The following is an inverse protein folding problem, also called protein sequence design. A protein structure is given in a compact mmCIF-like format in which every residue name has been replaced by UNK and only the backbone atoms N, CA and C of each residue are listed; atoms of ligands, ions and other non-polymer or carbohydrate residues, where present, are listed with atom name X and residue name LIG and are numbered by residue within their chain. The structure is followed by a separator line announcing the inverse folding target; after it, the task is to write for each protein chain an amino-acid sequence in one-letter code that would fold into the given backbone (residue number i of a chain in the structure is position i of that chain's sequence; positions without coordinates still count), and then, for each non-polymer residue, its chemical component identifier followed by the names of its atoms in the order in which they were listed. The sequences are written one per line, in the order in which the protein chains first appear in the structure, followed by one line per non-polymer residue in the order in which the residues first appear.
data_IF_385607437786
#
_entry.id   IF_385607437786
#
_cell.length_a   1.000
_cell.length_b   1.000
_cell.length_c   1.000
_cell.angle_alpha   90.00
_cell.angle_beta   90.00
_cell.angle_gamma   90.00
#
_symmetry.space_group_name_H-M   'P 1'
#
loop_
_entity.id
_entity.type
_entity.pdbx_description
1 polymer ?
#
# COMPACT_ATOMS: atom_id res chain seq x y z
N UNK A 1 3.50 -13.98 -12.55
CA UNK A 1 2.21 -13.08 -12.06
C UNK A 1 2.53 -11.68 -11.47
N UNK A 2 2.15 -10.34 -11.83
CA UNK A 2 1.78 -9.83 -10.91
C UNK A 2 1.65 -10.26 -9.55
N UNK A 3 2.36 -9.42 -8.62
CA UNK A 3 2.43 -10.05 -6.84
C UNK A 3 0.61 -8.73 -6.81
N UNK A 4 -0.25 -9.86 -5.89
CA UNK A 4 -1.12 -9.24 -5.49
C UNK A 4 -1.95 -9.76 -4.24
N UNK A 5 -2.09 -8.78 -3.13
CA UNK A 5 -2.82 -9.37 -1.88
C UNK A 5 -3.85 -8.94 -1.27
N UNK A 6 -4.52 -9.65 -0.68
CA UNK A 6 -5.40 -8.52 0.25
C UNK A 6 -5.31 -8.69 1.57
N UNK A 7 -5.46 -7.20 2.05
CA UNK A 7 -5.20 -6.82 3.65
C UNK A 7 -6.61 -6.43 4.14
N UNK A 8 -6.78 -6.66 5.27
CA UNK A 8 -7.77 -5.94 6.31
C UNK A 8 -7.05 -5.57 6.69
N UNK A 9 -8.05 -3.50 6.77
CA UNK A 9 -7.63 -2.89 7.75
C UNK A 9 -8.01 -3.00 8.83
N UNK A 10 -6.59 -2.91 10.20
CA UNK A 10 -7.84 -3.13 11.49
C UNK A 10 -6.93 -1.88 12.18
N UNK A 11 -6.72 -1.06 12.89
CA UNK A 11 -6.54 -0.10 13.73
C UNK A 11 -6.96 1.21 12.58
N UNK A 12 -7.45 1.30 11.81
CA UNK A 12 -7.82 2.12 10.76
C UNK A 12 -7.07 3.51 11.17
N UNK A 13 -6.19 3.96 10.13
CA UNK A 13 -4.84 4.84 10.57
C UNK A 13 -4.87 6.24 9.05
N UNK A 14 -5.39 7.05 9.45
CA UNK A 14 -5.31 7.75 7.97
C UNK A 14 -3.35 8.29 7.73
N UNK A 15 -2.39 8.16 8.86
CA UNK A 15 -1.43 8.51 8.56
C UNK A 15 -0.41 7.32 7.59
N UNK A 16 -0.96 6.07 7.90
CA UNK A 16 -0.14 4.95 6.93
C UNK A 16 -1.08 3.78 7.21
N UNK A 17 -0.25 2.93 6.37
CA UNK A 17 -0.72 1.55 5.90
C UNK A 17 0.20 0.41 6.22
N UNK A 18 0.57 -0.02 7.40
CA UNK A 18 1.27 -1.46 7.11
C UNK A 18 1.11 -2.77 6.10
N UNK A 19 1.81 -2.61 5.13
CA UNK A 19 2.15 -3.51 4.57
C UNK A 19 2.39 -5.01 5.09
N UNK A 20 1.81 -6.08 4.40
CA UNK A 20 2.25 -7.17 5.04
C UNK A 20 3.76 -7.76 5.07
N UNK A 21 4.18 -9.14 5.56
CA UNK A 21 5.33 -8.89 6.13
C UNK A 21 5.96 -9.79 4.57
N UNK A 22 5.20 -10.34 3.95
CA UNK A 22 5.98 -11.01 2.88
C UNK A 22 6.59 -9.76 1.49
N UNK A 23 5.80 -8.61 1.98
CA UNK A 23 6.07 -7.11 1.08
C UNK A 23 7.58 -7.13 1.41
N UNK A 24 8.05 -6.81 2.46
CA UNK A 24 9.60 -6.93 3.00
C UNK A 24 10.20 -7.58 2.64
N UNK A 25 10.22 -8.95 2.33
CA UNK A 25 11.03 -9.90 1.61
C UNK A 25 10.87 -9.63 -0.10
N UNK A 26 9.96 -9.33 -0.42
CA UNK A 26 9.42 -8.52 -2.06
C UNK A 26 10.19 -7.83 -2.21
N UNK A 27 10.52 -6.31 -1.31
CA UNK A 27 11.84 -5.22 -1.35
C UNK A 27 12.46 -6.02 -1.94
N UNK A 28 13.36 -6.49 -1.08
CA UNK A 28 14.79 -7.06 -0.84
C UNK A 28 15.14 -7.65 -1.88
N UNK A 29 14.54 -9.24 -2.60
CA UNK A 29 14.42 -10.18 -3.46
C UNK A 29 13.57 -9.85 -4.96
N UNK A 30 12.62 -9.22 -4.27
CA UNK A 30 11.67 -9.31 -6.01
C UNK A 30 11.73 -8.35 -6.37
N UNK A 31 12.68 -6.87 -5.75
CA UNK A 31 12.35 -5.61 -6.33
C UNK A 31 11.04 -5.27 -6.22
N UNK A 32 10.30 -5.15 -4.93
CA UNK A 32 8.92 -4.57 -4.62
C UNK A 32 9.12 -3.28 -4.67
N UNK A 33 8.61 -2.05 -5.09
CA UNK A 33 8.40 -1.08 -4.93
C UNK A 33 8.45 -0.04 -3.58
N UNK A 34 9.87 1.09 -3.66
CA UNK A 34 9.70 1.31 -2.36
C UNK A 34 10.27 2.77 -3.10
N UNK A 35 9.84 3.84 -2.19
CA UNK A 35 9.55 4.97 -2.36
C UNK A 35 8.36 5.62 -3.27
N UNK A 36 8.25 7.15 -4.06
CA UNK A 36 6.96 7.31 -3.99
C UNK A 36 6.29 6.45 -5.50
N UNK A 37 5.23 5.87 -4.97
CA UNK A 37 4.28 4.85 -6.06
C UNK A 37 2.68 5.27 -6.21
N UNK A 38 2.26 5.51 -7.50
CA UNK A 38 1.06 5.43 -7.40
C UNK A 38 -0.02 4.23 -7.45
N UNK A 39 -1.02 4.46 -6.59
CA UNK A 39 -2.07 3.77 -6.09
C UNK A 39 -3.46 4.22 -6.70
N UNK A 40 -3.98 3.52 -8.03
CA UNK A 40 -5.22 3.86 -8.39
C UNK A 40 -6.47 2.73 -8.33
N UNK A 41 -7.49 3.52 -8.44
CA UNK A 41 -8.97 2.47 -8.45
C UNK A 41 -9.77 3.10 -9.66
N UNK A 42 -9.84 2.61 -10.89
CA UNK A 42 -10.55 2.95 -11.98
C UNK A 42 -10.60 4.56 -12.23
N UNK A 43 -10.65 5.29 -12.64
CA UNK A 43 -9.89 6.90 -12.77
C UNK A 43 -9.38 7.71 -11.87
N UNK A 44 -9.76 7.26 -10.20
CA UNK A 44 -8.47 7.80 -9.49
C UNK A 44 -7.58 7.12 -8.95
N UNK A 45 -6.41 8.24 -8.12
CA UNK A 45 -4.67 7.94 -8.55
C UNK A 45 -4.48 8.91 -7.49
N UNK A 46 -3.53 8.44 -6.75
CA UNK A 46 -3.20 9.14 -5.60
C UNK A 46 -1.93 8.27 -5.94
N UNK A 47 -0.82 9.63 -5.30
CA UNK A 47 0.57 9.57 -5.36
C UNK A 47 0.91 8.92 -3.55
N UNK A 48 1.65 8.22 -3.72
CA UNK A 48 1.98 7.74 -2.02
C UNK A 48 3.77 7.54 -2.12
N UNK A 49 3.63 7.18 -0.87
CA UNK A 49 5.09 6.89 -0.23
C UNK A 49 5.47 5.49 0.47
N UNK A 50 5.60 4.84 -0.23
CA UNK A 50 6.52 3.39 0.32
C UNK A 50 7.63 3.78 1.24
N UNK A 51 7.77 3.70 2.56
CA UNK A 51 9.05 3.48 3.17
C UNK A 51 8.91 2.23 4.17
N UNK A 52 10.64 1.74 3.88
CA UNK A 52 11.04 0.62 4.60
C UNK A 52 11.37 1.01 6.21
N UNK A 53 11.24 0.37 7.06
CA UNK A 53 11.75 0.25 8.44
C UNK A 53 11.88 -1.27 9.02
N UNK A 54 12.66 -1.08 10.01
CA UNK A 54 12.99 -1.99 10.90
C UNK A 54 12.04 -2.85 11.59
N UNK A 55 11.15 -2.12 11.42
CA UNK A 55 9.54 -2.48 12.07
C UNK A 55 8.59 -3.23 10.84
N UNK A 56 9.26 -2.78 9.58
CA UNK A 56 8.43 -3.40 8.00
C UNK A 56 8.27 -2.01 7.12
N UNK A 57 7.22 -2.26 6.27
CA UNK A 57 7.42 -1.26 4.77
C UNK A 57 5.92 -0.73 5.79
N UNK A 58 5.61 -0.04 5.28
CA UNK A 58 4.84 1.43 5.49
C UNK A 58 4.16 2.23 4.13
N UNK A 59 2.87 2.31 4.17
CA UNK A 59 2.30 3.30 2.97
C UNK A 59 2.18 4.22 3.70
N UNK A 60 2.86 5.35 3.45
CA UNK A 60 2.81 6.78 4.32
C UNK A 60 2.70 8.20 3.87
N UNK A 61 3.08 8.95 3.86
CA UNK A 61 2.68 10.30 2.65
C UNK A 61 1.71 9.78 1.58
N UNK A 62 0.78 10.62 1.47
CA UNK A 62 -0.46 10.29 0.49
C UNK A 62 -1.36 9.52 0.82
N UNK A 63 -0.89 8.32 1.88
CA UNK A 63 -2.07 7.32 2.40
C UNK A 63 -3.63 8.48 2.55
N UNK A 64 -3.58 9.01 3.57
CA UNK A 64 -4.42 9.60 4.26
C UNK A 64 -5.58 10.37 2.87
N UNK A 65 -4.73 11.02 1.72
CA UNK A 65 -6.07 11.41 0.92
C UNK A 65 -6.80 9.98 0.19
N UNK A 66 -6.28 8.76 0.10
CA UNK A 66 -6.87 7.40 -0.60
C UNK A 66 -7.35 7.22 0.97
N UNK A 67 -7.24 7.15 2.22
CA UNK A 67 -8.54 7.20 2.88
C UNK A 67 -9.09 7.56 3.37
N UNK A 68 -9.45 8.88 3.19
CA UNK A 68 -10.24 10.13 3.20
C UNK A 68 -11.16 9.44 2.01
N UNK A 69 -10.56 9.90 0.86
CA UNK A 69 -11.57 9.88 -0.50
C UNK A 69 -12.34 8.51 -0.32
N UNK A 70 -12.14 7.46 -0.19
CA UNK A 70 -12.66 6.21 0.04
C UNK A 70 -13.57 5.85 0.70
N UNK A 71 -13.43 6.82 1.86
CA UNK A 71 -14.42 6.73 3.48
C UNK A 71 -14.16 5.43 3.84
N UNK A 72 -12.60 4.50 4.56
CA UNK A 72 -12.30 3.45 4.75
C UNK A 72 -12.96 3.87 6.47
N UNK A 73 -12.93 2.60 6.51
CA UNK A 73 -13.19 1.95 7.96
C UNK A 73 -12.66 1.13 8.32
N UNK A 74 -12.61 0.98 9.62
CA UNK A 74 -12.13 -0.32 10.20
C UNK A 74 -12.35 -1.40 9.55
N UNK A 75 -12.07 -2.70 9.80
CA UNK A 75 -12.00 -3.69 8.87
C UNK A 75 -12.76 -3.79 7.81
N UNK A 76 -12.70 -2.53 6.70
CA UNK A 76 -12.67 -2.54 5.71
C UNK A 76 -11.00 -3.67 5.25
N UNK A 77 -11.41 -3.85 3.42
CA UNK A 77 -9.96 -4.55 3.04
C UNK A 77 -10.27 -3.99 1.54
N UNK A 78 -8.45 -4.12 1.09
CA UNK A 78 -8.21 -3.46 0.23
C UNK A 78 -7.60 -4.51 -0.47
N UNK A 79 -7.81 -5.07 -1.93
CA UNK A 79 -7.16 -5.47 -2.68
C UNK A 79 -6.17 -5.03 -3.43
N UNK A 80 -4.63 -4.97 -2.98
CA UNK A 80 -3.59 -4.64 -3.78
C UNK A 80 -3.15 -5.60 -5.06
N UNK A 81 -2.90 -5.34 -6.13
CA UNK A 81 -2.47 -5.37 -7.21
C UNK A 81 -0.97 -4.87 -8.01
N UNK A 82 0.10 -5.06 -7.94
CA UNK A 82 1.15 -4.41 -8.08
C UNK A 82 0.79 -4.64 -9.98
N UNK A 83 1.10 -3.91 -10.71
CA UNK A 83 1.24 -3.38 -12.26
C UNK A 83 2.83 -3.16 -12.97
N UNK A 84 3.49 -4.23 -13.36
CA UNK A 84 4.88 -4.32 -13.98
C UNK A 84 4.34 -3.01 -14.70
N UNK A 85 4.75 -1.85 -14.89
CA UNK A 85 5.51 -1.16 -15.99
C UNK A 85 6.59 -1.60 -16.52
N UNK A 86 6.06 -2.49 -17.66
CA UNK A 86 7.74 -2.76 -18.49
C UNK A 86 7.97 -2.31 -19.38
#
# INVERSE_FOLDING_TARGET
MPPAFVKIIYDASPSWLPLPPFYNDGVGNLGYPVGHVMLRIGPQLWHVYIKVTISGCFITDGWSNVFTDLGMEDKDFIFLRSLLIT
#
